data_IF_125476373772
#
_entry.id   IF_125476373772
#
_cell.length_a   1.000
_cell.length_b   1.000
_cell.length_c   1.000
_cell.angle_alpha   90.00
_cell.angle_beta   90.00
_cell.angle_gamma   90.00
#
_symmetry.space_group_name_H-M   'P 1'
#
loop_
_entity.id
_entity.type
_entity.pdbx_description
1 polymer ?
#
# COMPACT_ATOMS: atom_id res chain seq x y z
N UNK A 1 -51.95 5.64 -9.98
CA UNK A 1 -50.51 6.81 -8.83
C UNK A 1 -50.85 5.97 -7.53
N UNK A 2 -49.76 5.29 -7.93
CA UNK A 2 -49.24 4.47 -6.50
C UNK A 2 -47.69 4.54 -5.98
N UNK A 3 -47.72 5.95 -5.29
CA UNK A 3 -45.91 6.02 -4.85
C UNK A 3 -44.90 5.94 -4.51
N UNK A 4 -44.04 5.66 -4.92
CA UNK A 4 -42.58 4.87 -4.84
C UNK A 4 -42.32 5.70 -3.31
N UNK A 5 -42.10 4.73 -2.36
CA UNK A 5 -41.24 5.00 -1.19
C UNK A 5 -39.97 5.00 -1.32
N UNK A 6 -39.52 6.02 -1.90
CA UNK A 6 -37.74 6.06 -1.45
C UNK A 6 -37.34 5.07 -0.06
N UNK A 7 -36.47 4.12 0.23
CA UNK A 7 -35.61 3.96 1.46
C UNK A 7 -34.71 4.43 1.27
N UNK A 8 -34.70 5.41 2.36
CA UNK A 8 -33.81 6.10 2.59
C UNK A 8 -32.16 5.07 3.27
N UNK A 9 -31.83 4.47 2.84
CA UNK A 9 -30.52 3.47 3.46
C UNK A 9 -29.72 4.40 4.22
N UNK A 10 -29.89 4.35 5.37
CA UNK A 10 -28.83 4.91 6.41
C UNK A 10 -27.83 4.48 6.33
N UNK A 11 -26.48 4.83 6.15
CA UNK A 11 -25.33 4.36 6.21
C UNK A 11 -24.80 3.98 7.59
N UNK A 12 -25.35 3.40 8.13
CA UNK A 12 -24.56 2.61 9.74
C UNK A 12 -24.95 1.32 9.89
N UNK A 13 -24.72 0.68 8.60
CA UNK A 13 -24.98 -0.76 8.32
C UNK A 13 -23.63 -1.45 7.56
N UNK A 14 -22.78 -0.90 7.97
CA UNK A 14 -21.67 -2.14 7.62
C UNK A 14 -20.56 -1.39 8.70
N UNK A 15 -20.69 -2.60 9.69
CA UNK A 15 -19.86 -3.68 10.55
C UNK A 15 -20.60 -4.37 11.24
N UNK A 16 -20.12 -5.61 11.24
CA UNK A 16 -21.36 -7.04 12.06
C UNK A 16 -20.90 -6.30 13.66
N UNK A 17 -21.35 -5.69 14.59
CA UNK A 17 -21.32 -5.77 16.25
C UNK A 17 -21.07 -7.07 17.07
N UNK A 18 -21.26 -8.01 16.13
CA UNK A 18 -20.59 -9.65 16.95
C UNK A 18 -19.13 -9.81 16.43
N UNK A 19 -18.53 -9.24 15.64
CA UNK A 19 -16.98 -9.09 15.25
C UNK A 19 -16.08 -8.57 15.90
N UNK A 20 -16.72 -7.31 16.95
CA UNK A 20 -15.74 -6.23 17.53
C UNK A 20 -15.84 -6.66 18.88
N UNK A 21 -17.44 -7.57 19.68
CA UNK A 21 -17.38 -8.62 20.53
C UNK A 21 -16.94 -9.74 20.94
N UNK A 22 -16.66 -10.64 19.65
CA UNK A 22 -15.67 -11.89 19.81
C UNK A 22 -14.34 -12.06 19.81
N UNK A 23 -13.81 -10.34 19.66
CA UNK A 23 -12.45 -10.11 19.86
C UNK A 23 -11.84 -10.58 21.04
N UNK A 24 -11.52 -12.41 21.54
CA UNK A 24 -10.80 -12.41 22.60
C UNK A 24 -9.74 -11.30 22.87
N UNK A 25 -9.45 -10.66 24.40
CA UNK A 25 -7.84 -10.15 24.33
C UNK A 25 -6.68 -10.46 23.60
N UNK A 26 -6.82 -11.36 22.76
CA UNK A 26 -5.34 -11.74 22.43
C UNK A 26 -5.99 -11.83 20.62
N UNK A 27 -7.07 -11.47 19.98
CA UNK A 27 -7.05 -11.22 19.12
C UNK A 27 -6.58 -10.21 17.82
N UNK A 28 -5.81 -9.97 16.92
CA UNK A 28 -5.92 -8.96 15.92
C UNK A 28 -6.28 -9.17 14.66
N UNK A 29 -6.54 -7.75 14.18
CA UNK A 29 -7.23 -7.49 12.72
C UNK A 29 -6.64 -6.26 11.88
N UNK A 30 -5.97 -6.39 10.96
CA UNK A 30 -5.31 -6.06 10.36
C UNK A 30 -6.34 -5.24 9.03
N UNK A 31 -6.50 -4.08 9.19
CA UNK A 31 -7.35 -3.70 8.15
C UNK A 31 -5.90 -2.93 6.73
N UNK A 32 -6.00 -2.97 5.81
CA UNK A 32 -4.96 -2.35 4.43
C UNK A 32 -5.84 -2.01 3.49
N UNK A 33 -5.35 -1.11 2.56
CA UNK A 33 -5.84 -0.60 1.47
C UNK A 33 -5.64 -1.89 0.51
N UNK A 34 -4.90 -2.65 0.31
CA UNK A 34 -4.83 -3.97 -0.60
C UNK A 34 -4.51 -4.68 0.05
N UNK A 35 -5.47 -5.73 0.74
CA UNK A 35 -5.24 -6.81 2.12
C UNK A 35 -4.99 -7.98 1.17
N UNK A 36 -5.55 -8.45 0.02
CA UNK A 36 -4.66 -9.03 -0.72
C UNK A 36 -3.09 -9.02 -1.11
N UNK A 37 -2.57 -7.74 -0.72
CA UNK A 37 -0.87 -7.69 -1.02
C UNK A 37 -0.74 -8.29 -0.11
N UNK A 38 -0.80 -7.83 1.88
CA UNK A 38 0.05 -7.94 2.85
C UNK A 38 -0.53 -9.17 3.18
N UNK A 39 -1.68 -10.12 3.20
CA UNK A 39 -1.58 -11.39 3.44
C UNK A 39 -0.70 -12.09 3.39
N UNK A 40 0.46 -12.01 2.56
CA UNK A 40 1.61 -12.62 2.13
C UNK A 40 2.86 -12.14 3.39
N UNK A 41 2.46 -11.63 3.66
CA UNK A 41 3.49 -11.03 5.32
C UNK A 41 3.05 -11.36 6.18
N UNK A 42 1.54 -11.70 7.02
CA UNK A 42 1.35 -11.90 8.19
C UNK A 42 0.43 -13.26 7.94
N UNK A 43 1.38 -14.28 8.64
CA UNK A 43 0.28 -15.20 9.10
C UNK A 43 -0.32 -15.58 10.85
N UNK A 44 -1.40 -16.02 10.91
CA UNK A 44 -2.36 -16.59 9.83
C UNK A 44 -3.33 -15.61 9.49
N UNK A 45 -2.71 -15.82 8.18
CA UNK A 45 -4.25 -14.82 6.97
C UNK A 45 -5.27 -14.09 7.55
N UNK A 46 -5.83 -15.18 8.50
CA UNK A 46 -7.11 -14.15 9.03
C UNK A 46 -6.72 -13.11 9.93
N UNK A 47 -5.62 -13.00 10.27
CA UNK A 47 -5.14 -11.71 10.90
C UNK A 47 -5.75 -10.30 9.99
N UNK A 48 -5.70 -10.47 8.54
CA UNK A 48 -5.78 -9.26 7.63
C UNK A 48 -7.01 -9.16 7.04
N UNK A 49 -7.76 -8.35 6.85
CA UNK A 49 -9.20 -7.98 6.63
C UNK A 49 -8.85 -8.49 5.37
N UNK A 50 -10.22 -8.70 4.74
CA UNK A 50 -10.15 -9.17 3.42
C UNK A 50 -10.71 -7.65 2.60
N UNK A 51 -11.63 -7.34 3.48
CA UNK A 51 -12.42 -6.32 2.75
C UNK A 51 -11.05 -5.54 2.25
N UNK A 52 -11.49 -4.94 1.27
CA UNK A 52 -10.66 -3.86 0.48
C UNK A 52 -11.30 -2.06 0.98
N UNK A 53 -10.29 -1.73 1.47
CA UNK A 53 -11.29 0.10 2.18
C UNK A 53 -10.38 0.94 1.51
N UNK A 54 -10.24 2.26 1.46
CA UNK A 54 -10.15 3.24 1.66
C UNK A 54 -9.10 3.69 2.10
N UNK A 55 -8.19 3.97 2.06
CA UNK A 55 -6.86 5.06 3.03
C UNK A 55 -7.70 5.97 4.23
N UNK A 56 -9.11 6.04 3.78
CA UNK A 56 -9.85 7.13 5.32
C UNK A 56 -10.60 6.28 6.14
N UNK A 57 -11.12 5.10 5.36
CA UNK A 57 -11.76 4.40 6.22
C UNK A 57 -11.02 3.46 6.84
N UNK A 58 -9.64 3.14 6.67
CA UNK A 58 -8.99 2.26 7.25
C UNK A 58 -8.16 3.30 8.33
N UNK A 59 -8.40 4.97 8.67
CA UNK A 59 -8.07 5.48 9.03
C UNK A 59 -9.09 5.78 10.33
N UNK A 60 -10.38 5.82 9.59
CA UNK A 60 -11.43 5.68 10.71
C UNK A 60 -11.45 4.58 11.82
N UNK A 61 -11.36 3.50 11.07
CA UNK A 61 -11.54 2.35 12.26
C UNK A 61 -10.23 1.47 13.02
N UNK A 62 -9.47 2.26 12.72
CA UNK A 62 -8.03 1.98 13.72
C UNK A 62 -8.03 3.39 14.71
N UNK A 63 -8.62 4.56 13.84
CA UNK A 63 -9.13 5.72 15.38
C UNK A 63 -10.35 5.36 16.27
N UNK A 64 -11.07 4.48 15.87
CA UNK A 64 -12.71 3.91 16.58
C UNK A 64 -12.10 3.20 17.90
N UNK A 65 -11.50 1.89 17.24
CA UNK A 65 -10.89 1.02 18.01
C UNK A 65 -9.99 0.92 18.89
N UNK A 66 -10.44 0.26 20.04
CA UNK A 66 -10.40 0.14 22.00
C UNK A 66 -9.23 -0.63 22.00
N UNK A 67 -8.99 -1.65 21.39
CA UNK A 67 -7.53 -2.36 21.39
C UNK A 67 -7.53 -3.49 19.70
N UNK A 68 -6.69 -4.23 19.63
CA UNK A 68 -6.34 -5.27 18.71
C UNK A 68 -6.71 -5.04 17.08
N UNK A 69 -6.60 -3.69 16.92
CA UNK A 69 -6.70 -3.10 15.63
C UNK A 69 -5.57 -2.15 15.20
N UNK A 70 -4.80 -2.76 13.86
CA UNK A 70 -3.46 -2.27 13.54
C UNK A 70 -4.46 -1.67 11.92
N UNK A 71 -3.88 -0.51 11.41
CA UNK A 71 -4.22 -0.25 10.09
C UNK A 71 -2.81 -0.16 9.04
N UNK A 72 -2.65 -0.20 8.04
CA UNK A 72 -1.67 -0.09 7.01
C UNK A 72 -2.29 0.60 5.78
N UNK A 73 -1.87 1.82 5.04
CA UNK A 73 -2.01 2.49 4.69
C UNK A 73 -0.58 2.63 3.54
N UNK A 74 -1.34 3.24 2.19
CA UNK A 74 -0.23 3.87 1.17
C UNK A 74 0.20 5.18 2.01
N UNK A 75 1.55 5.52 1.89
CA UNK A 75 2.12 6.31 1.97
C UNK A 75 1.27 7.89 1.57
N UNK A 76 1.04 8.11 0.11
CA UNK A 76 0.01 9.31 -0.52
C UNK A 76 0.92 10.37 -0.20
N UNK A 77 -0.06 11.48 -0.69
CA UNK A 77 0.53 13.00 -0.13
C UNK A 77 0.44 13.35 0.96
N UNK A 78 -0.14 12.88 2.25
CA UNK A 78 0.00 12.52 3.48
C UNK A 78 0.62 11.51 4.64
N UNK A 79 2.23 12.39 4.27
CA UNK A 79 2.75 11.71 5.58
C UNK A 79 2.64 12.06 6.74
N UNK A 80 1.28 12.61 7.42
CA UNK A 80 1.39 12.86 8.96
C UNK A 80 1.43 11.30 9.71
N UNK A 81 1.99 12.32 10.93
CA UNK A 81 1.64 10.94 11.82
C UNK A 81 0.34 10.79 12.57
N UNK A 82 -0.42 10.16 12.74
CA UNK A 82 -1.53 9.98 12.72
C UNK A 82 -2.24 8.81 14.39
N UNK A 83 -1.25 8.07 14.64
CA UNK A 83 -2.17 7.06 15.08
C UNK A 83 -0.86 6.39 15.51
N UNK A 84 -1.09 5.65 17.09
CA UNK A 84 0.29 4.42 17.05
C UNK A 84 0.16 2.76 16.76
N UNK A 85 -1.16 2.85 16.37
CA UNK A 85 -1.79 1.55 15.41
C UNK A 85 -2.10 1.81 13.99
N UNK A 86 -1.38 2.73 13.42
CA UNK A 86 -1.58 3.68 11.68
C UNK A 86 -0.01 3.22 11.27
N UNK A 87 0.19 2.68 10.29
CA UNK A 87 1.28 2.28 9.53
C UNK A 87 1.03 2.74 7.86
N UNK A 88 2.28 3.56 7.81
CA UNK A 88 2.05 4.27 6.17
C UNK A 88 3.34 3.32 5.68
N UNK A 89 3.05 2.95 4.07
CA UNK A 89 3.82 2.38 3.51
C UNK A 89 5.69 3.69 3.82
N UNK A 90 6.38 3.74 3.69
CA UNK A 90 7.75 4.46 2.60
C UNK A 90 8.00 4.33 1.49
N UNK A 91 6.76 4.42 0.92
CA UNK A 91 6.36 4.95 -0.89
C UNK A 91 5.23 5.21 -0.54
N UNK A 92 5.02 6.02 -1.89
CA UNK A 92 3.50 6.45 -2.13
C UNK A 92 2.60 5.76 -2.46
N UNK A 93 2.65 4.31 -2.90
CA UNK A 93 2.00 3.19 -2.87
C UNK A 93 2.60 1.71 -3.52
N UNK A 94 2.04 0.89 -3.75
CA UNK A 94 2.51 -0.74 -3.99
C UNK A 94 3.06 -0.59 -5.50
N UNK A 95 2.86 0.35 -6.26
CA UNK A 95 3.00 0.63 -7.14
C UNK A 95 4.43 0.85 -7.36
N UNK A 96 4.67 2.06 -6.81
CA UNK A 96 6.43 2.40 -6.61
C UNK A 96 7.01 1.37 -5.89
N UNK A 97 6.65 0.71 -4.93
CA UNK A 97 7.17 -0.83 -4.77
C UNK A 97 7.43 -1.51 -5.91
N UNK A 98 6.49 -1.78 -6.74
CA UNK A 98 7.00 -2.74 -7.97
C UNK A 98 7.34 -2.58 -8.85
N UNK A 99 7.60 -0.88 -9.12
CA UNK A 99 8.73 -0.18 -9.94
C UNK A 99 10.15 -0.29 -9.49
N UNK A 100 10.18 -0.06 -8.27
CA UNK A 100 11.91 -0.29 -7.49
C UNK A 100 12.06 -1.17 -7.26
N UNK A 101 11.86 -2.74 -7.25
CA UNK A 101 11.71 -3.50 -6.64
C UNK A 101 11.46 -5.14 -7.77
N UNK A 102 10.45 -5.13 -8.42
CA UNK A 102 9.80 -6.22 -9.49
C UNK A 102 10.43 -6.80 -10.50
N UNK A 103 11.07 -7.31 -10.83
CA UNK A 103 12.07 -8.18 -12.24
C UNK A 103 11.08 -7.52 -13.00
N UNK A 104 10.04 -7.89 -13.23
CA UNK A 104 9.18 -8.04 -14.29
C UNK A 104 9.08 -6.49 -15.13
N UNK A 105 9.45 -5.30 -13.91
CA UNK A 105 9.22 -3.90 -14.56
C UNK A 105 10.80 -3.06 -14.74
N UNK A 106 11.83 -3.68 -14.43
CA UNK A 106 13.19 -3.65 -14.38
C UNK A 106 13.21 -2.47 -15.54
N UNK A 107 12.84 -3.24 -16.84
CA UNK A 107 13.33 -2.06 -18.59
C UNK A 107 11.98 -0.97 -17.93
N UNK A 108 11.20 -1.11 -17.50
CA UNK A 108 10.57 0.25 -17.50
C UNK A 108 11.47 1.37 -16.22
N UNK A 109 11.72 0.90 -15.13
CA UNK A 109 12.80 1.90 -14.08
C UNK A 109 13.90 1.96 -14.41
N UNK A 110 14.33 0.99 -15.54
CA UNK A 110 15.58 2.08 -16.00
C UNK A 110 15.54 3.19 -16.66
N UNK A 111 14.65 3.29 -18.06
CA UNK A 111 14.39 4.30 -18.58
C UNK A 111 13.97 5.14 -18.16
N UNK A 112 12.90 4.86 -16.77
CA UNK A 112 12.72 6.16 -16.01
C UNK A 112 13.87 6.67 -15.12
N UNK A 113 14.65 5.92 -14.79
CA UNK A 113 16.09 6.54 -13.92
C UNK A 113 16.60 7.56 -14.94
N UNK A 114 16.66 6.67 -16.52
CA UNK A 114 17.82 7.39 -17.38
C UNK A 114 16.68 9.29 -18.04
N UNK A 115 15.50 8.75 -17.92
CA UNK A 115 15.09 9.89 -18.31
C UNK A 115 14.79 11.41 -17.15
N UNK A 116 14.52 10.79 -15.72
CA UNK A 116 14.60 11.59 -15.09
C UNK A 116 16.01 12.67 -14.38
N UNK A 117 17.35 12.13 -15.51
CA UNK A 117 18.37 12.05 -14.79
C UNK A 117 18.35 13.52 -15.52
N UNK A 118 18.22 13.62 -16.72
CA UNK A 118 18.32 14.95 -17.32
C UNK A 118 16.61 15.87 -17.25
N UNK A 119 15.36 15.50 -16.67
CA UNK A 119 14.24 15.75 -17.25
C UNK A 119 13.40 15.99 -15.13
N UNK A 120 14.10 15.72 -14.52
CA UNK A 120 13.62 15.72 -13.05
C UNK A 120 13.00 17.05 -12.90
N UNK A 121 11.50 16.77 -12.88
CA UNK A 121 10.76 18.03 -13.01
C UNK A 121 9.74 17.86 -11.44
N UNK A 122 9.66 17.85 -10.52
CA UNK A 122 9.64 17.59 -9.38
C UNK A 122 7.88 17.63 -8.98
N UNK A 123 7.50 18.78 -9.60
CA UNK A 123 5.96 19.19 -9.94
C UNK A 123 5.40 18.52 -11.06
N UNK A 124 6.03 17.05 -11.50
CA UNK A 124 5.35 16.76 -12.67
C UNK A 124 5.08 15.29 -12.79
N UNK A 125 3.88 14.77 -12.63
CA UNK A 125 3.73 13.23 -13.06
C UNK A 125 4.62 12.97 -14.47
N UNK A 126 5.27 11.56 -14.49
CA UNK A 126 5.38 11.30 -15.71
C UNK A 126 4.45 9.99 -16.55
N UNK A 127 4.68 9.72 -17.78
CA UNK A 127 3.50 8.73 -18.51
C UNK A 127 4.71 8.31 -19.39
N UNK A 128 4.14 6.98 -19.78
CA UNK A 128 4.81 6.14 -21.12
C UNK A 128 4.10 5.67 -22.00
N UNK A 129 4.22 5.88 -23.38
CA UNK A 129 4.12 5.07 -24.39
C UNK A 129 4.70 4.55 -24.85
N UNK A 130 4.28 2.70 -25.28
CA UNK A 130 5.03 1.62 -25.78
C UNK A 130 4.62 1.47 -27.20
N UNK A 131 5.86 1.32 -27.76
CA UNK A 131 5.58 1.22 -29.40
C UNK A 131 6.61 -0.32 -29.43
N UNK A 132 5.83 -1.88 -29.44
CA UNK A 132 6.23 -2.74 -29.07
C UNK A 132 7.39 -3.24 -27.71
N UNK A 133 8.52 -3.17 -28.12
CA UNK A 133 9.68 -2.89 -27.20
C UNK A 133 10.59 -1.69 -26.89
N UNK A 134 10.41 -0.72 -27.06
CA UNK A 134 10.69 0.63 -27.04
C UNK A 134 9.42 1.52 -26.13
N UNK A 135 10.26 1.49 -24.93
CA UNK A 135 9.04 2.68 -24.08
C UNK A 135 9.95 3.86 -23.91
N UNK A 136 9.09 5.07 -24.19
CA UNK A 136 9.15 6.31 -24.08
C UNK A 136 8.45 7.06 -23.05
N UNK A 137 9.21 7.88 -21.89
CA UNK A 137 9.15 8.48 -20.96
C UNK A 137 8.88 9.82 -21.56
N UNK A 138 7.85 10.49 -20.31
CA UNK A 138 7.26 12.24 -21.14
C UNK A 138 6.87 12.33 -19.76
N UNK A 139 6.79 13.87 -19.73
CA UNK A 139 6.11 14.41 -18.88
C UNK A 139 4.34 14.86 -18.89
N UNK A 140 3.77 14.54 -17.65
CA UNK A 140 2.50 14.36 -17.49
C UNK A 140 2.18 15.49 -16.97
N UNK A 141 0.56 15.64 -16.34
CA UNK A 141 -0.14 16.44 -15.49
C UNK A 141 0.82 17.09 -14.20
N UNK A 142 0.54 18.02 -14.07
CA UNK A 142 0.78 19.26 -12.70
C UNK A 142 0.55 18.06 -11.50
N UNK A 143 1.39 17.81 -10.82
CA UNK A 143 0.44 17.14 -9.33
C UNK A 143 -0.58 18.71 -8.67
N UNK A 144 -1.14 18.59 -7.92
CA UNK A 144 -2.06 19.67 -7.57
C UNK A 144 -0.98 20.68 -6.72
N UNK A 145 -1.27 21.71 -6.55
CA UNK A 145 -0.06 22.88 -5.84
C UNK A 145 -0.55 22.51 -4.29
N UNK A 146 -1.36 21.81 -4.21
CA UNK A 146 -2.12 21.82 -2.42
C UNK A 146 -0.68 21.18 -1.58
N UNK A 147 -0.20 20.11 -2.50
CA UNK A 147 0.71 19.17 -2.37
C UNK A 147 2.42 19.79 -2.71
N UNK A 148 3.01 20.77 -2.89
CA UNK A 148 3.95 21.31 -3.72
C UNK A 148 5.19 21.62 -2.16
N UNK A 149 4.56 21.57 -0.54
CA UNK A 149 5.26 21.33 0.40
C UNK A 149 5.81 19.88 0.23
N UNK A 150 5.03 18.70 0.21
CA UNK A 150 5.27 17.29 0.24
C UNK A 150 6.36 17.35 -1.02
N UNK A 151 5.96 17.65 -1.75
CA UNK A 151 7.13 17.41 -3.30
C UNK A 151 8.42 17.69 -3.09
N UNK A 152 8.26 18.98 -2.62
CA UNK A 152 9.34 19.46 -2.40
C UNK A 152 10.68 18.97 -1.20
N UNK A 153 9.90 18.57 0.13
CA UNK A 153 10.56 18.05 0.88
C UNK A 153 10.69 16.49 0.91
N UNK A 154 10.08 15.30 0.06
CA UNK A 154 10.26 14.02 -0.25
C UNK A 154 11.03 13.77 -1.14
N UNK A 155 10.87 14.72 -2.65
CA UNK A 155 11.13 14.28 -3.92
C UNK A 155 13.02 15.35 -3.94
N UNK A 156 13.71 14.68 -3.93
CA UNK A 156 15.26 15.67 -3.94
C UNK A 156 15.96 15.35 -5.00
N UNK A 157 15.72 13.60 -5.67
CA UNK A 157 16.20 12.87 -6.68
C UNK A 157 15.52 12.22 -7.76
N UNK A 158 16.13 11.63 -8.34
CA UNK A 158 15.15 10.76 -9.15
C UNK A 158 14.71 9.54 -8.63
N UNK A 159 15.88 9.07 -7.30
CA UNK A 159 15.73 7.89 -6.64
C UNK A 159 14.01 8.35 -5.63
N UNK A 160 14.20 9.47 -4.85
CA UNK A 160 12.99 9.47 -4.09
C UNK A 160 11.70 9.73 -4.88
N UNK A 161 11.92 10.52 -6.37
CA UNK A 161 10.99 10.61 -7.07
C UNK A 161 10.36 9.60 -7.81
N UNK A 162 11.19 8.09 -7.71
CA UNK A 162 10.70 6.87 -8.08
C UNK A 162 9.51 5.96 -7.18
N UNK A 163 10.30 6.76 -5.86
CA UNK A 163 9.88 6.33 -4.17
C UNK A 163 8.48 7.18 -3.93
N UNK A 164 8.11 8.61 -3.86
CA UNK A 164 7.29 9.17 -3.25
C UNK A 164 6.25 10.14 -4.01
N UNK A 165 6.73 9.96 -5.78
CA UNK A 165 5.86 10.26 -6.61
C UNK A 165 4.50 9.63 -7.14
N UNK A 166 3.32 10.09 -7.05
CA UNK A 166 2.11 9.41 -7.64
C UNK A 166 2.18 9.02 -8.90
N UNK A 167 2.94 7.85 -9.13
CA UNK A 167 3.07 6.77 -10.01
C UNK A 167 2.13 5.43 -10.39
N UNK A 168 0.72 5.68 -9.67
CA UNK A 168 0.08 4.32 -9.87
C UNK A 168 -0.50 3.99 -11.30
N UNK A 169 -0.83 5.55 -12.18
CA UNK A 169 -1.13 5.26 -12.87
C UNK A 169 0.10 4.86 -14.55
N UNK A 170 0.98 5.30 -14.06
CA UNK A 170 2.27 4.68 -14.78
C UNK A 170 2.92 3.40 -14.60
N UNK A 171 2.86 3.13 -13.33
CA UNK A 171 2.84 1.55 -13.25
C UNK A 171 2.19 0.36 -13.74
N UNK A 172 0.92 0.92 -13.68
CA UNK A 172 -0.35 0.19 -14.36
C UNK A 172 -0.67 0.20 -15.49
N UNK A 173 -0.35 1.18 -16.30
CA UNK A 173 -0.21 1.45 -17.74
C UNK A 173 0.83 0.55 -18.67
N UNK A 174 1.65 0.23 -18.09
CA UNK A 174 3.03 -0.64 -18.48
C UNK A 174 2.34 -2.04 -19.05
N UNK A 175 1.76 -3.22 -18.23
CA UNK A 175 1.44 -4.16 -18.43
C UNK A 175 0.52 -4.57 -17.65
N UNK A 176 -0.81 -5.42 -18.27
CA UNK A 176 -2.04 -6.40 -17.53
C UNK A 176 -1.50 -7.27 -16.63
N UNK A 177 -0.34 -7.19 -16.59
CA UNK A 177 0.07 -8.34 -15.67
C UNK A 177 0.00 -7.56 -14.23
N UNK A 178 -1.49 -8.39 -13.25
CA UNK A 178 -0.80 -7.89 -11.49
C UNK A 178 0.62 -8.55 -10.93
N UNK A 179 1.61 -7.25 -11.16
CA UNK A 179 3.02 -7.42 -10.39
C UNK A 179 2.73 -7.57 -8.99
N UNK A 180 1.66 -7.10 -8.24
CA UNK A 180 1.42 -6.54 -6.62
C UNK A 180 1.23 -8.43 -6.33
N UNK A 181 0.74 -9.51 -7.19
CA UNK A 181 0.64 -10.87 -6.49
C UNK A 181 1.73 -11.25 -6.48
N UNK A 182 3.01 -10.89 -7.22
CA UNK A 182 4.28 -11.34 -6.91
C UNK A 182 5.22 -10.90 -6.14
N UNK A 183 5.23 -9.62 -5.68
CA UNK A 183 6.18 -8.56 -4.89
C UNK A 183 6.50 -9.45 -3.80
N UNK A 184 5.64 -10.28 -2.79
CA UNK A 184 6.56 -10.39 -1.57
C UNK A 184 7.19 -11.96 -2.25
N UNK A 185 7.39 -12.22 -3.35
CA UNK A 185 8.63 -12.91 -3.06
C UNK A 185 9.81 -12.08 -3.79
N UNK A 186 9.93 -10.72 -3.83
CA UNK A 186 11.18 -9.73 -3.56
C UNK A 186 11.25 -8.86 -3.11
N UNK A 187 10.66 -8.52 -2.06
CA UNK A 187 10.56 -7.96 -1.48
C UNK A 187 9.99 -7.66 -0.04
N UNK A 188 11.07 -7.77 0.82
CA UNK A 188 10.70 -8.39 2.28
C UNK A 188 9.90 -7.10 3.15
N UNK A 189 9.07 -7.25 4.02
CA UNK A 189 8.18 -7.00 4.80
C UNK A 189 8.87 -5.54 5.42
N UNK A 190 9.89 -5.80 5.95
CA UNK A 190 10.20 -4.45 6.88
C UNK A 190 10.98 -3.86 5.29
N UNK A 191 11.46 -4.07 4.41
CA UNK A 191 11.34 -2.61 3.26
C UNK A 191 10.15 -1.72 3.07
N UNK A 192 9.09 -2.27 3.22
CA UNK A 192 7.93 -2.02 3.09
C UNK A 192 7.65 -0.50 3.93
N UNK A 193 8.61 -0.29 5.39
CA UNK A 193 8.14 0.96 6.09
C UNK A 193 9.61 1.68 6.12
N UNK A 194 9.46 2.38 6.75
CA UNK A 194 10.87 3.37 7.29
C UNK A 194 11.02 2.44 8.42
N UNK A 195 12.35 2.42 9.23
CA UNK A 195 12.35 1.65 10.42
C UNK A 195 12.10 1.96 11.69
N UNK A 196 12.10 3.27 11.42
CA UNK A 196 10.76 3.90 13.06
C UNK A 196 9.95 3.06 12.96
N UNK A 197 9.24 3.03 11.63
CA UNK A 197 7.76 2.37 11.60
C UNK A 197 7.56 1.13 11.87
N UNK A 198 9.24 0.62 10.91
CA UNK A 198 8.82 -0.83 11.54
C UNK A 198 8.91 -1.51 12.57
N UNK A 199 9.99 -0.58 13.63
CA UNK A 199 10.29 -1.14 14.91
C UNK A 199 8.89 -0.78 16.12
N UNK A 200 8.04 0.27 15.60
CA UNK A 200 7.05 0.27 16.21
C UNK A 200 5.74 -0.43 15.79
N UNK A 201 5.87 -0.92 14.51
CA UNK A 201 5.29 -2.18 13.90
C UNK A 201 5.40 -3.39 14.53
N UNK A 202 6.33 -3.85 15.09
CA UNK A 202 6.56 -5.14 15.58
C UNK A 202 6.41 -5.05 17.00
N UNK A 203 6.71 -3.78 17.42
CA UNK A 203 6.37 -3.47 19.37
C UNK A 203 4.39 -3.55 18.86
N UNK A 204 3.77 -3.18 18.36
CA UNK A 204 2.58 -3.13 18.62
C UNK A 204 2.12 -4.69 18.51
N UNK A 205 2.16 -5.24 17.45
CA UNK A 205 2.22 -6.06 17.04
C UNK A 205 2.09 -7.37 18.17
N UNK A 206 3.45 -7.51 18.64
CA UNK A 206 3.73 -8.14 19.60
C UNK A 206 2.92 -7.99 21.03
N UNK A 207 2.84 -7.18 21.59
CA UNK A 207 1.46 -6.49 22.16
C UNK A 207 0.88 -7.14 21.68
N UNK A 208 -0.19 -7.71 20.92
CA UNK A 208 -1.30 -8.24 21.11
C UNK A 208 -1.06 -10.05 20.33
N UNK A 209 0.09 -10.00 19.79
CA UNK A 209 0.07 -11.33 19.63
C UNK A 209 0.86 -11.93 20.34
N UNK A 210 1.78 -11.37 20.98
CA UNK A 210 2.51 -12.31 22.22
C UNK A 210 3.94 -12.20 21.44
N UNK A 211 4.42 -12.77 20.46
CA UNK A 211 5.60 -12.80 19.62
C UNK A 211 5.59 -12.11 18.29
N UNK A 212 6.70 -12.36 17.69
CA UNK A 212 6.49 -12.03 16.11
C UNK A 212 6.29 -13.59 15.43
N UNK A 213 6.45 -14.18 15.56
CA UNK A 213 6.46 -15.67 14.56
C UNK A 213 5.53 -15.32 13.86
N UNK A 214 4.70 -14.78 13.48
CA UNK A 214 3.31 -14.46 12.71
C UNK A 214 3.95 -13.53 11.80
N UNK A 215 4.71 -12.73 11.73
CA UNK A 215 5.56 -11.99 10.78
C UNK A 215 6.51 -12.20 10.03
N UNK A 216 5.69 -12.49 8.34
CA UNK A 216 6.47 -13.45 7.35
C UNK A 216 7.74 -12.68 7.25
N UNK A 217 9.06 -12.47 7.74
CA UNK A 217 9.79 -11.92 7.50
C UNK A 217 11.20 -12.08 6.57
N UNK A 218 11.47 -13.40 6.42
CA UNK A 218 12.42 -13.86 5.63
C UNK A 218 11.08 -14.29 3.65
N UNK A 219 11.90 -14.49 2.93
CA UNK A 219 11.35 -14.31 2.07
C UNK A 219 10.54 -15.66 1.65
N UNK A 220 9.42 -15.67 1.23
CA UNK A 220 8.83 -16.74 1.25
C UNK A 220 9.72 -17.97 0.26
N UNK A 221 10.58 -18.91 1.04
CA UNK A 221 10.90 -19.94 0.41
C UNK A 221 9.45 -20.63 -0.63
N UNK A 222 9.36 -19.94 -1.98
CA UNK A 222 8.63 -20.94 -2.69
C UNK A 222 7.61 -21.78 -2.10
N UNK A 223 6.17 -20.72 -1.60
CA UNK A 223 4.82 -21.00 -2.06
C UNK A 223 4.75 -21.91 -3.42
N UNK A 224 4.73 -23.46 -3.41
CA UNK A 224 5.00 -24.04 -4.40
C UNK A 224 3.53 -24.03 -4.96
N UNK A 225 3.13 -22.92 -6.09
CA UNK A 225 2.10 -22.49 -6.67
C UNK A 225 1.62 -24.12 -7.45
N UNK A 226 1.65 -24.85 -6.55
CA UNK A 226 0.93 -26.09 -6.96
C UNK A 226 -0.69 -26.06 -6.25
N UNK A 227 -1.73 -25.42 -7.21
CA UNK A 227 -3.02 -25.34 -6.65
C UNK A 227 -3.24 -26.87 -6.74
N UNK A 228 -3.71 -27.39 -5.79
CA UNK A 228 -4.83 -28.45 -5.63
C UNK A 228 -5.70 -27.98 -6.56
N UNK A 229 -6.32 -28.74 -7.70
CA UNK A 229 -7.30 -28.41 -8.37
C UNK A 229 -8.34 -28.87 -8.03
#
# INVERSE_FOLDING_TARGET
MRKDSNIDISLDTIIDPEIENELSTNSIVIYAEDPEFYRYYVSPSSMVSMEKLDCIEVRKLVKRATSGVIGIVDGDFDDSFEHENLFKLDYYSIENVVLIYHKGVQKLKEKTLVYLENNLEKKFRIDHTSDGENITIRKSSRIDSRFDDYVRRKIIDKDSYIRYMDLKNFVNGFSSKNYQSTLPTQVKFEELFSQDSFERFVEVFTKFCGDTDDIIMDYPQIFDFSFRT
#
